data_IF_227079785336
#
_entry.id   IF_227079785336
#
_cell.length_a   1.000
_cell.length_b   1.000
_cell.length_c   1.000
_cell.angle_alpha   90.00
_cell.angle_beta   90.00
_cell.angle_gamma   90.00
#
_symmetry.space_group_name_H-M   'P 1'
#
loop_
_entity.id
_entity.type
_entity.pdbx_description
1 polymer ?
#
# COMPACT_ATOMS: atom_id res chain seq x y z
N UNK A 1 18.00 11.60 -9.91
CA UNK A 1 16.80 13.21 -10.00
C UNK A 1 15.15 12.49 -9.36
N UNK A 2 14.39 13.43 -9.31
CA UNK A 2 13.00 12.22 -9.33
C UNK A 2 12.66 11.53 -10.83
N UNK A 3 12.69 12.03 -12.34
CA UNK A 3 12.48 11.52 -13.06
C UNK A 3 13.12 10.56 -13.35
N UNK A 4 14.45 10.03 -12.94
CA UNK A 4 15.45 9.11 -12.51
C UNK A 4 14.61 7.72 -11.80
N UNK A 5 14.37 8.25 -10.50
CA UNK A 5 13.62 7.37 -9.92
C UNK A 5 12.18 6.97 -10.51
N UNK A 6 11.22 7.64 -11.21
CA UNK A 6 10.28 7.24 -11.83
C UNK A 6 10.87 6.48 -12.99
N UNK A 7 11.84 6.35 -14.03
CA UNK A 7 12.41 5.56 -14.92
C UNK A 7 12.94 4.62 -14.46
N UNK A 8 13.56 4.26 -13.43
CA UNK A 8 13.72 2.98 -12.76
C UNK A 8 12.68 2.06 -12.11
N UNK A 9 11.66 2.80 -11.55
CA UNK A 9 10.11 2.02 -11.24
C UNK A 9 8.75 3.30 -11.55
N UNK A 10 8.52 2.72 -12.60
CA UNK A 10 7.14 3.96 -13.16
C UNK A 10 6.27 3.55 -11.95
N UNK A 11 6.43 3.43 -10.90
CA UNK A 11 5.04 3.34 -10.02
C UNK A 11 5.59 4.37 -8.83
N UNK A 12 6.48 5.11 -8.84
CA UNK A 12 7.23 6.30 -8.48
C UNK A 12 6.91 7.72 -9.29
N UNK A 13 5.34 8.01 -9.71
CA UNK A 13 5.22 9.12 -10.44
C UNK A 13 6.22 10.18 -9.74
N UNK A 14 6.74 11.05 -11.13
CA UNK A 14 7.18 12.43 -10.14
C UNK A 14 8.33 12.08 -9.52
N UNK A 15 9.00 10.47 -9.01
CA UNK A 15 9.75 10.40 -7.82
C UNK A 15 9.06 9.77 -6.39
N UNK A 16 8.16 9.94 -6.30
CA UNK A 16 7.27 9.71 -5.37
C UNK A 16 7.40 8.60 -4.45
N UNK A 17 8.40 8.01 -3.96
CA UNK A 17 8.27 6.39 -3.95
C UNK A 17 7.31 6.13 -2.59
N UNK A 18 6.83 6.75 -1.51
CA UNK A 18 5.72 7.02 -0.24
C UNK A 18 4.20 6.30 -1.82
N UNK A 19 4.03 6.69 -3.02
CA UNK A 19 3.09 6.35 -3.38
C UNK A 19 2.16 6.85 -2.74
N UNK A 20 1.83 8.09 -2.71
CA UNK A 20 1.03 9.05 -1.95
C UNK A 20 1.54 10.23 -1.18
N UNK A 21 0.41 11.04 -0.87
CA UNK A 21 0.82 11.94 0.27
C UNK A 21 0.67 12.08 2.05
N UNK A 22 1.04 12.01 2.40
CA UNK A 22 0.95 12.11 4.16
C UNK A 22 -0.29 12.68 4.98
N UNK A 23 -1.09 13.23 3.90
CA UNK A 23 -2.51 13.44 4.79
C UNK A 23 -3.35 12.85 5.57
N UNK A 24 -3.89 13.19 6.69
CA UNK A 24 -4.86 12.21 7.36
C UNK A 24 -5.64 11.50 6.83
N UNK A 25 -6.42 11.88 5.65
CA UNK A 25 -7.59 11.01 5.22
C UNK A 25 -6.56 9.85 4.39
N UNK A 26 -5.66 10.08 3.59
CA UNK A 26 -4.68 9.13 3.27
C UNK A 26 -3.83 8.07 3.78
N UNK A 27 -3.68 8.58 5.15
CA UNK A 27 -3.23 7.70 6.29
C UNK A 27 -4.40 6.58 6.26
N UNK A 28 -5.24 6.67 6.61
CA UNK A 28 -6.42 5.36 7.04
C UNK A 28 -7.15 4.86 5.59
N UNK A 29 -7.29 5.32 4.44
CA UNK A 29 -8.20 5.30 3.53
C UNK A 29 -7.23 4.91 2.31
N UNK A 30 -5.77 4.71 1.96
CA UNK A 30 -5.02 4.54 0.70
C UNK A 30 -5.03 3.34 0.70
N UNK A 31 -4.56 2.73 -0.73
CA UNK A 31 -4.87 3.86 -1.94
C UNK A 31 -6.30 3.43 -2.16
N UNK A 32 -7.23 3.03 -1.71
CA UNK A 32 -8.39 3.36 -2.25
C UNK A 32 -9.45 3.16 -0.58
N UNK A 33 -10.76 3.89 -0.68
CA UNK A 33 -11.59 3.46 0.21
C UNK A 33 -12.10 2.17 0.19
N UNK A 34 -11.91 1.63 1.26
CA UNK A 34 -12.39 0.12 1.38
C UNK A 34 -12.44 -0.50 3.34
N UNK A 35 -12.98 -1.25 3.23
CA UNK A 35 -13.18 -1.22 4.95
C UNK A 35 -11.77 -2.70 5.51
N UNK A 36 -11.57 -3.51 4.30
CA UNK A 36 -9.88 -4.22 4.11
C UNK A 36 -8.90 -3.11 3.26
N UNK A 37 -8.23 -2.59 3.44
CA UNK A 37 -7.22 -1.38 2.46
C UNK A 37 -6.22 -2.85 1.64
N UNK A 38 -5.94 -3.52 2.56
CA UNK A 38 -5.18 -4.59 1.73
C UNK A 38 -5.61 -6.25 0.60
N UNK A 39 -6.73 -5.90 0.53
CA UNK A 39 -7.86 -7.06 0.32
C UNK A 39 -8.06 -6.46 -1.55
N UNK A 40 -7.71 -7.23 -2.23
CA UNK A 40 -8.40 -6.87 -3.47
C UNK A 40 -9.84 -7.49 -3.98
N UNK A 41 -10.48 -7.22 -5.26
CA UNK A 41 -11.63 -7.85 -5.77
C UNK A 41 -11.27 -9.16 -5.85
N UNK A 42 -10.06 -9.63 -6.02
CA UNK A 42 -9.56 -11.26 -6.24
C UNK A 42 -9.45 -11.81 -4.45
N UNK A 43 -9.50 -13.29 -4.65
CA UNK A 43 -9.59 -13.58 -3.19
C UNK A 43 -8.09 -14.32 -2.84
N UNK A 44 -7.16 -14.20 -3.44
CA UNK A 44 -5.73 -14.65 -3.15
C UNK A 44 -4.84 -13.14 -3.56
N UNK A 45 -5.43 -12.46 -3.65
CA UNK A 45 -4.13 -10.72 -4.30
C UNK A 45 -4.09 -10.04 -3.13
N UNK A 46 -3.58 -9.36 -2.28
CA UNK A 46 -3.15 -8.78 -1.60
C UNK A 46 -2.36 -7.68 -2.11
N UNK A 47 -2.43 -6.51 -1.42
CA UNK A 47 -1.46 -5.05 -1.29
C UNK A 47 -0.56 -4.77 -0.08
N UNK A 48 0.70 -4.89 0.21
CA UNK A 48 1.42 -4.90 1.04
C UNK A 48 2.52 -3.83 0.55
N UNK A 49 2.37 -2.45 -0.08
CA UNK A 49 3.68 -1.81 -0.52
C UNK A 49 3.07 -0.11 0.65
N UNK A 50 4.27 0.69 -0.11
CA UNK A 50 3.87 1.72 1.00
C UNK A 50 2.34 2.73 0.41
N UNK A 51 1.86 1.80 -0.60
CA UNK A 51 0.43 2.65 -0.81
C UNK A 51 -0.53 2.53 -0.16
N UNK A 52 -0.20 1.36 1.28
CA UNK A 52 -1.45 0.76 1.44
C UNK A 52 -0.74 1.62 2.92
N UNK A 53 -2.08 1.59 3.68
CA UNK A 53 -1.64 2.62 5.22
C UNK A 53 -0.57 1.48 6.31
N UNK A 54 -0.33 1.76 6.73
CA UNK A 54 0.44 3.28 7.56
C UNK A 54 1.46 4.09 6.64
N UNK A 55 1.62 3.30 5.42
CA UNK A 55 2.36 4.52 4.50
C UNK A 55 3.62 3.96 4.44
N UNK A 56 4.42 5.10 3.94
CA UNK A 56 5.98 4.92 3.62
C UNK A 56 6.42 4.44 4.71
N UNK A 57 7.79 3.53 4.51
CA UNK A 57 8.69 3.83 6.15
C UNK A 57 9.16 2.22 6.57
N UNK A 58 10.49 2.50 6.56
CA UNK A 58 10.84 1.10 7.42
C UNK A 58 10.43 0.17 8.22
N UNK A 59 9.21 0.17 8.79
CA UNK A 59 8.24 -0.58 9.82
C UNK A 59 8.27 -1.66 9.51
N UNK A 60 7.65 -2.23 8.60
CA UNK A 60 7.31 -3.32 8.10
C UNK A 60 5.30 -3.89 8.00
N UNK A 61 4.93 -2.73 8.52
CA UNK A 61 3.46 -2.59 9.06
C UNK A 61 2.25 -3.24 7.95
N UNK A 62 2.62 -2.29 6.33
CA UNK A 62 2.06 -2.69 5.25
C UNK A 62 2.15 -4.31 5.20
N UNK A 63 3.55 -4.87 5.18
CA UNK A 63 3.65 -6.42 4.95
C UNK A 63 2.90 -6.98 5.95
N UNK A 64 2.93 -6.73 6.71
CA UNK A 64 2.35 -6.99 8.40
C UNK A 64 0.72 -7.30 8.16
N UNK A 65 0.07 -6.24 7.84
CA UNK A 65 -1.35 -5.77 8.03
C UNK A 65 -1.88 -7.20 6.65
N UNK A 66 -1.33 -6.53 5.58
CA UNK A 66 -1.76 -7.64 4.42
C UNK A 66 -1.63 -9.05 4.33
N UNK A 67 -0.34 -9.77 4.95
CA UNK A 67 -0.67 -10.88 5.84
C UNK A 67 -1.32 -11.29 6.61
N UNK A 68 -2.31 -10.47 7.49
CA UNK A 68 -3.24 -10.75 8.52
C UNK A 68 -4.17 -10.63 7.58
N UNK A 69 -4.59 -9.94 6.73
CA UNK A 69 -5.97 -10.05 5.82
C UNK A 69 -5.57 -11.33 4.88
N UNK A 70 -4.78 -11.98 4.85
CA UNK A 70 -4.62 -12.78 3.87
C UNK A 70 -5.09 -13.83 4.93
N UNK A 71 -4.43 -13.93 5.98
CA UNK A 71 -5.12 -15.12 7.06
C UNK A 71 -6.69 -14.85 7.69
N UNK A 72 -7.30 -13.78 7.71
CA UNK A 72 -8.46 -13.64 7.81
C UNK A 72 -9.59 -14.52 6.78
N UNK A 73 -9.03 -14.00 5.72
CA UNK A 73 -9.81 -14.27 4.53
C UNK A 73 -9.72 -15.71 3.97
N UNK A 74 -8.36 -16.56 4.53
CA UNK A 74 -8.11 -18.21 4.39
C UNK A 74 -9.05 -18.47 5.17
N UNK A 75 -9.30 -18.23 6.82
CA UNK A 75 -9.97 -19.17 7.60
C UNK A 75 -11.44 -18.51 8.00
N UNK A 76 -11.86 -17.79 7.02
CA UNK A 76 -13.13 -17.49 7.30
C UNK A 76 -14.06 -18.43 6.01
#
# INVERSE_FOLDING_TARGET
TPTDVERDNANNIGGDIANGAHTLPQLFMRPRWAIDPYATSASDLYLCSAATPPGGGVHGMCGYHAARSALRRALA
#
